data_IF_754519641705
#
_entry.id   IF_754519641705
#
_cell.length_a   1.000
_cell.length_b   1.000
_cell.length_c   1.000
_cell.angle_alpha   90.00
_cell.angle_beta   90.00
_cell.angle_gamma   90.00
#
_symmetry.space_group_name_H-M   'P 1'
#
loop_
_entity.id
_entity.type
_entity.pdbx_description
1 polymer ?
#
# COMPACT_ATOMS: atom_id res chain seq x y z
N UNK A 1 0.05 12.82 -10.63
CA UNK A 1 0.36 13.05 -9.04
C UNK A 1 1.82 13.45 -8.28
N UNK A 2 1.09 14.00 -7.33
CA UNK A 2 1.97 15.06 -6.91
C UNK A 2 1.44 15.45 -5.04
N UNK A 3 2.41 14.82 -3.52
CA UNK A 3 2.08 14.71 -2.84
C UNK A 3 3.26 14.39 -1.52
N UNK A 4 3.03 14.94 -0.27
CA UNK A 4 4.00 14.73 0.88
C UNK A 4 3.33 14.23 1.75
N UNK A 5 4.14 13.26 2.53
CA UNK A 5 3.56 12.43 3.36
C UNK A 5 4.47 12.04 4.40
N UNK A 6 3.95 11.98 5.83
CA UNK A 6 5.12 11.25 6.62
C UNK A 6 5.53 9.90 6.78
N UNK A 7 6.95 9.89 6.99
CA UNK A 7 7.55 8.49 6.74
C UNK A 7 6.60 7.47 7.57
N UNK A 8 5.70 7.80 8.43
CA UNK A 8 5.30 6.71 9.50
C UNK A 8 4.37 6.50 9.28
N UNK A 9 3.31 7.35 8.20
CA UNK A 9 2.31 7.06 7.59
C UNK A 9 2.42 5.45 6.42
N UNK A 10 2.97 6.38 5.54
CA UNK A 10 3.45 5.48 4.66
C UNK A 10 4.09 3.84 5.05
N UNK A 11 5.10 3.96 5.97
CA UNK A 11 5.53 2.68 6.50
C UNK A 11 5.09 1.87 7.10
N UNK A 12 3.84 2.51 8.00
CA UNK A 12 2.49 1.73 8.78
C UNK A 12 1.89 1.64 7.36
N UNK A 13 1.26 1.72 6.09
CA UNK A 13 0.34 1.41 5.08
C UNK A 13 1.27 0.35 4.47
N UNK A 14 2.63 0.13 4.40
CA UNK A 14 2.99 -0.54 3.56
C UNK A 14 3.30 -1.62 4.32
N UNK A 15 3.56 -1.62 5.88
CA UNK A 15 3.52 -2.69 6.56
C UNK A 15 2.30 -3.33 6.59
N UNK A 16 1.42 -3.19 6.44
CA UNK A 16 -0.16 -3.70 6.79
C UNK A 16 -0.30 -4.25 5.14
N UNK A 17 0.17 -4.19 4.40
CA UNK A 17 -0.33 -4.55 2.71
C UNK A 17 0.59 -5.44 1.94
N UNK A 18 2.39 -5.42 2.60
CA UNK A 18 3.22 -6.64 2.13
C UNK A 18 2.44 -7.82 2.62
N UNK A 19 1.90 -7.77 3.64
CA UNK A 19 1.48 -9.40 4.19
C UNK A 19 0.67 -9.99 2.76
N UNK A 20 0.05 -9.98 1.92
CA UNK A 20 -0.50 -10.15 1.09
C UNK A 20 0.30 -10.46 -0.54
N UNK A 21 1.31 -9.46 -0.33
CA UNK A 21 2.70 -9.26 -1.68
C UNK A 21 3.24 -10.92 -1.67
N UNK A 22 2.89 -11.37 -2.40
CA UNK A 22 3.73 -13.06 -2.62
C UNK A 22 5.43 -12.39 -3.50
N UNK A 23 6.45 -13.22 -3.08
CA UNK A 23 7.66 -13.42 -3.41
C UNK A 23 7.35 -13.93 -5.22
N UNK A 24 6.64 -14.93 -5.51
CA UNK A 24 6.96 -15.81 -6.77
C UNK A 24 5.34 -15.58 -7.31
N UNK A 25 5.45 -14.45 -8.42
CA UNK A 25 4.92 -14.23 -8.81
C UNK A 25 4.63 -14.62 -10.86
N UNK A 26 3.55 -15.28 -11.00
CA UNK A 26 3.27 -15.10 -12.68
C UNK A 26 2.96 -13.91 -13.44
N UNK A 27 2.29 -12.88 -12.35
CA UNK A 27 2.03 -12.03 -12.98
C UNK A 27 3.24 -10.57 -11.76
N UNK A 28 4.14 -9.82 -12.65
CA UNK A 28 4.54 -8.79 -12.08
C UNK A 28 4.22 -8.01 -11.22
N UNK A 29 2.97 -7.77 -11.67
CA UNK A 29 2.02 -6.25 -10.99
C UNK A 29 1.89 -6.70 -9.70
N UNK A 30 1.04 -7.68 -9.13
CA UNK A 30 1.20 -8.18 -7.82
C UNK A 30 1.84 -7.97 -6.92
N UNK A 31 3.41 -8.18 -7.28
CA UNK A 31 4.70 -7.62 -6.50
C UNK A 31 4.74 -5.65 -6.39
N UNK A 32 3.53 -5.03 -7.11
CA UNK A 32 3.42 -3.93 -6.55
C UNK A 32 2.31 -3.48 -5.39
N UNK A 33 2.53 -2.60 -5.22
CA UNK A 33 1.13 -1.94 -4.60
C UNK A 33 0.52 -0.52 -4.93
N UNK A 34 -1.10 -0.43 -5.00
CA UNK A 34 -1.46 0.74 -6.08
C UNK A 34 -1.41 2.05 -5.25
N UNK A 35 -1.31 2.63 -5.79
CA UNK A 35 -1.22 4.27 -5.38
C UNK A 35 -2.50 4.97 -5.53
N UNK A 36 -3.55 5.25 -5.46
CA UNK A 36 -4.64 6.06 -4.78
C UNK A 36 -4.46 7.46 -4.18
N UNK A 37 -4.14 8.31 -4.44
CA UNK A 37 -4.19 9.57 -4.22
C UNK A 37 -5.17 10.79 -4.50
N UNK A 38 -5.67 11.08 -3.36
CA UNK A 38 -6.98 11.96 -3.71
C UNK A 38 -6.63 13.68 -2.92
N UNK A 39 -7.03 14.04 -2.79
CA UNK A 39 -7.17 15.70 -2.04
C UNK A 39 -6.19 15.77 -0.17
N UNK A 40 -6.40 14.53 0.32
CA UNK A 40 -6.56 14.57 1.61
C UNK A 40 -5.58 13.30 2.15
N UNK A 41 -6.01 12.37 1.30
CA UNK A 41 -5.60 10.69 1.27
C UNK A 41 -4.66 9.89 0.57
N UNK A 42 -3.86 9.18 0.86
CA UNK A 42 -3.36 8.26 -0.13
C UNK A 42 -3.55 6.91 0.50
N UNK A 43 -4.45 5.94 -0.25
CA UNK A 43 -4.79 4.83 -0.43
C UNK A 43 -3.89 3.85 -0.91
N UNK A 44 -3.30 3.06 -0.55
CA UNK A 44 -2.22 1.96 -1.07
C UNK A 44 -2.95 0.92 -0.76
N UNK A 45 -2.99 -0.51 -1.71
CA UNK A 45 -3.87 -1.71 -2.37
C UNK A 45 -2.64 -2.47 -2.49
N UNK A 46 -3.09 -3.35 -2.37
CA UNK A 46 -2.14 -4.94 -2.65
C UNK A 46 -3.22 -6.35 -2.48
N UNK A 47 -2.44 -6.59 -3.63
CA UNK A 47 -3.81 -8.03 -3.46
C UNK A 47 -2.93 -9.44 -4.36
N UNK A 48 -3.29 -10.50 -3.82
CA UNK A 48 -2.96 -11.78 -4.35
C UNK A 48 -3.70 -12.87 -5.28
N UNK A 49 -4.78 -11.58 -5.35
CA UNK A 49 -5.94 -12.45 -6.25
C UNK A 49 -7.09 -13.09 -5.54
N UNK A 50 -6.31 -13.45 -4.31
CA UNK A 50 -7.45 -14.19 -2.98
C UNK A 50 -7.71 -13.58 -2.28
N UNK A 51 -6.74 -12.57 -1.86
CA UNK A 51 -6.80 -11.44 -0.84
C UNK A 51 -6.71 -10.07 -1.00
N UNK A 52 -7.50 -9.26 -0.52
CA UNK A 52 -7.37 -8.10 -0.81
C UNK A 52 -6.96 -6.77 0.31
N UNK A 53 -5.92 -6.17 0.42
CA UNK A 53 -5.53 -5.42 1.95
C UNK A 53 -5.49 -3.92 1.11
N UNK A 54 -6.42 -3.00 1.48
CA UNK A 54 -6.34 -1.67 1.38
C UNK A 54 -6.22 -0.91 2.30
N UNK A 55 -5.16 0.19 3.04
CA UNK A 55 -4.73 1.19 3.82
C UNK A 55 -4.96 2.65 3.36
N UNK A 56 -5.44 3.51 4.57
CA UNK A 56 -5.27 4.90 4.05
C UNK A 56 -5.00 5.42 4.95
N UNK A 57 -3.94 6.44 4.58
CA UNK A 57 -2.78 7.39 5.27
C UNK A 57 -3.57 8.93 4.85
N UNK A 58 -3.07 9.74 6.13
CA UNK A 58 -3.27 11.36 5.34
C UNK A 58 -1.87 11.42 4.96
N UNK A 59 -2.47 12.33 4.28
CA UNK A 59 -1.30 13.19 3.54
C UNK A 59 -1.09 14.32 4.04
N UNK A 60 -0.17 14.78 3.80
CA UNK A 60 0.49 16.09 4.75
C UNK A 60 0.49 17.26 3.92
N UNK A 61 0.70 17.47 2.41
CA UNK A 61 0.41 18.34 1.79
C UNK A 61 0.20 17.87 0.05
N UNK A 62 -0.69 18.15 -0.54
CA UNK A 62 -1.40 17.62 -1.55
C UNK A 62 -1.05 18.66 -2.97
N UNK A 63 -0.73 18.36 -3.70
CA UNK A 63 -0.51 18.98 -4.97
C UNK A 63 -1.33 18.54 -6.18
N UNK A 64 -1.25 17.36 -6.56
CA UNK A 64 -2.24 16.59 -7.47
C UNK A 64 -2.53 14.99 -7.25
N UNK A 65 -3.64 15.02 -7.31
CA UNK A 65 -4.15 13.58 -7.33
C UNK A 65 -3.48 12.47 -8.31
N UNK A 66 -3.73 11.15 -8.37
CA UNK A 66 -3.68 10.55 -9.59
C UNK A 66 -3.07 8.60 -8.74
N UNK A 67 -3.33 8.08 -9.59
CA UNK A 67 -2.97 6.70 -9.60
C UNK A 67 -1.25 6.20 -10.39
N UNK A 68 -0.77 5.29 -9.47
CA UNK A 68 0.13 4.41 -10.07
C UNK A 68 0.30 3.27 -9.24
N UNK A 69 1.22 2.27 -9.81
CA UNK A 69 1.62 1.21 -9.15
C UNK A 69 3.12 1.34 -8.73
N UNK A 70 3.73 0.75 -7.41
CA UNK A 70 4.82 0.79 -6.97
C UNK A 70 5.23 -0.77 -6.98
N UNK A 71 6.96 -1.01 -7.19
CA UNK A 71 7.46 -2.08 -6.04
C UNK A 71 7.38 -2.10 -4.79
N UNK A 72 6.50 -3.17 -4.09
CA UNK A 72 6.20 -2.73 -2.91
C UNK A 72 7.16 -3.03 -1.53
N UNK A 73 8.30 -4.24 -2.10
CA UNK A 73 9.59 -4.37 -1.19
C UNK A 73 10.34 -3.29 -1.33
N UNK A 74 10.38 -2.77 -2.70
CA UNK A 74 11.27 -2.15 -2.59
C UNK A 74 11.02 -0.58 -2.15
N UNK A 75 10.11 -0.22 -2.21
CA UNK A 75 9.51 0.80 -1.59
C UNK A 75 9.31 0.96 -0.04
N UNK A 76 9.26 0.36 0.65
CA UNK A 76 9.12 -0.26 1.68
C UNK A 76 10.65 -0.84 2.87
N UNK A 77 11.74 -1.26 1.52
CA UNK A 77 13.12 -0.70 2.44
C UNK A 77 13.33 0.48 2.25
N UNK A 78 13.01 1.46 1.01
CA UNK A 78 13.64 2.16 0.70
C UNK A 78 13.14 3.38 1.84
N UNK A 79 11.69 3.64 2.06
CA UNK A 79 11.07 4.39 3.21
C UNK A 79 11.52 3.83 4.67
N UNK A 80 12.10 2.72 5.00
CA UNK A 80 12.83 2.02 6.39
C UNK A 80 14.21 3.01 6.22
N UNK A 81 15.13 3.21 5.13
CA UNK A 81 16.19 4.41 5.62
C UNK A 81 16.05 5.27 5.65
N UNK A 82 15.30 6.06 5.71
CA UNK A 82 14.55 7.54 5.79
C UNK A 82 14.77 7.88 7.59
N UNK A 83 15.10 8.76 7.79
CA UNK A 83 14.56 9.60 9.52
C UNK A 83 13.26 9.42 9.51
N UNK A 84 12.94 9.15 10.89
CA UNK A 84 11.93 9.11 11.82
C UNK A 84 11.04 9.94 11.49
N UNK A 85 11.33 11.00 11.65
CA UNK A 85 10.77 12.68 11.44
C UNK A 85 10.44 12.98 9.90
N UNK A 86 11.17 12.54 9.24
CA UNK A 86 10.93 12.54 7.33
C UNK A 86 9.81 12.82 7.09
N UNK A 87 9.83 13.84 6.39
CA UNK A 87 8.33 13.92 5.22
C UNK A 87 9.00 13.27 3.73
N UNK A 88 8.33 12.62 3.05
CA UNK A 88 8.54 12.33 1.59
C UNK A 88 7.87 12.82 0.83
N UNK A 89 8.12 13.26 0.26
CA UNK A 89 8.03 13.86 -1.59
C UNK A 89 7.85 12.71 -2.46
N UNK A 90 5.98 12.58 -2.74
CA UNK A 90 6.41 11.77 -3.81
C UNK A 90 5.22 12.13 -5.18
N UNK A 91 6.13 12.12 -6.37
CA UNK A 91 5.63 12.62 -7.47
C UNK A 91 5.73 11.54 -8.76
N UNK A 92 4.90 11.77 -9.24
CA UNK A 92 5.00 11.06 -11.19
C UNK A 92 5.49 11.78 -11.74
N UNK A 93 6.83 11.19 -12.40
CA UNK A 93 7.20 11.55 -13.97
C UNK A 93 7.71 10.66 -14.82
N UNK A 94 6.95 10.61 -15.95
CA UNK A 94 6.73 9.69 -16.91
C UNK A 94 6.15 8.53 -16.02
N UNK A 95 7.18 7.15 -16.45
CA UNK A 95 7.02 5.58 -15.86
C UNK A 95 7.65 5.93 -14.29
N UNK A 96 8.09 6.99 -13.61
CA UNK A 96 9.19 6.69 -12.56
C UNK A 96 8.46 7.14 -11.54
N UNK A 97 8.12 6.86 -10.29
CA UNK A 97 7.66 7.99 -8.99
C UNK A 97 9.03 7.72 -8.27
N UNK A 98 8.94 9.39 -8.44
CA UNK A 98 9.84 10.09 -7.99
C UNK A 98 9.77 9.77 -6.23
N UNK A 99 10.69 9.72 -5.53
CA UNK A 99 10.89 9.93 -3.88
C UNK A 99 12.19 10.76 -3.45
N UNK A 100 11.25 11.89 -2.97
CA UNK A 100 12.53 12.84 -2.13
C UNK A 100 12.14 13.00 -1.02
N UNK A 101 13.47 13.25 -0.24
CA UNK A 101 13.79 13.69 1.25
C UNK A 101 15.12 14.24 1.66
N UNK A 102 15.27 14.54 2.65
CA UNK A 102 16.61 15.77 2.66
C UNK A 102 17.56 14.89 2.96
N UNK A 103 17.76 13.75 2.80
CA UNK A 103 18.96 12.51 2.30
C UNK A 103 18.71 12.32 1.07
N UNK A 104 18.14 12.43 0.29
CA UNK A 104 18.56 11.95 -0.68
C UNK A 104 17.09 12.16 -1.91
N UNK A 105 17.16 11.66 -3.25
CA UNK A 105 16.30 11.70 -4.09
C UNK A 105 16.57 10.10 -4.92
N UNK A 106 15.39 9.54 -5.36
CA UNK A 106 15.35 8.24 -5.37
C UNK A 106 14.61 8.21 -6.75
N UNK A 107 14.35 6.92 -7.49
CA UNK A 107 12.88 6.52 -8.58
C UNK A 107 13.36 5.30 -8.34
N UNK A 108 11.57 4.86 -8.44
CA UNK A 108 11.30 3.45 -8.61
C UNK A 108 10.20 3.56 -10.30
N UNK A 109 10.54 2.36 -11.04
CA UNK A 109 9.66 2.09 -12.12
C UNK A 109 8.47 1.74 -12.30
N UNK A 110 7.51 2.41 -12.60
CA UNK A 110 6.41 2.41 -11.96
C UNK A 110 5.51 0.94 -13.17
N UNK A 111 4.44 0.62 -12.80
CA UNK A 111 3.48 -0.71 -14.13
C UNK A 111 2.08 0.55 -13.91
N UNK A 112 1.19 1.00 -14.81
CA UNK A 112 -0.08 1.49 -15.25
C UNK A 112 -0.36 0.98 -14.25
N UNK A 113 -2.10 1.95 -13.65
CA UNK A 113 -2.43 1.57 -12.44
C UNK A 113 -4.14 0.76 -13.35
N UNK A 114 -3.86 0.91 -14.51
CA UNK A 114 -5.17 0.05 -15.33
C UNK A 114 -4.91 -1.38 -15.45
N UNK A 115 -3.91 -1.81 -14.98
CA UNK A 115 -3.45 -3.09 -14.87
C UNK A 115 -3.36 -3.89 -13.65
N UNK A 116 -3.52 -3.57 -12.76
CA UNK A 116 -3.69 -3.58 -10.85
C UNK A 116 -4.95 -4.34 -11.04
N UNK A 117 -4.85 -5.64 -10.31
CA UNK A 117 -6.49 -5.75 -10.65
C UNK A 117 -7.40 -5.60 -8.80
N UNK A 118 -8.04 -4.89 -8.88
CA UNK A 118 -8.96 -4.82 -8.16
C UNK A 118 -9.90 -5.37 -7.97
N UNK A 119 -10.30 -5.88 -6.64
CA UNK A 119 -11.66 -6.42 -6.32
C UNK A 119 -12.97 -5.70 -6.34
N UNK A 120 -13.94 -5.84 -7.48
CA UNK A 120 -15.42 -4.88 -7.05
C UNK A 120 -15.71 -5.50 -5.89
N UNK A 121 -16.07 -4.04 -5.31
CA UNK A 121 -17.32 -4.18 -3.81
C UNK A 121 -18.49 -4.69 -4.53
N UNK A 122 -18.66 -5.72 -3.62
CA UNK A 122 -20.35 -6.14 -4.00
C UNK A 122 -21.12 -5.21 -2.27
N UNK A 123 -22.39 -5.15 -2.67
CA UNK A 123 -22.69 -5.11 -1.70
C UNK A 123 -23.28 -5.99 -0.91
N UNK A 124 -22.82 -5.47 0.68
CA UNK A 124 -23.40 -7.03 1.60
C UNK A 124 -24.77 -6.97 1.92
N UNK A 125 -25.47 -8.24 1.68
CA UNK A 125 -26.55 -7.98 1.96
C UNK A 125 -26.48 -8.40 3.75
N UNK A 126 -25.42 -8.98 4.38
CA UNK A 126 -25.74 -9.13 5.50
C UNK A 126 -24.47 -8.74 6.06
N UNK A 127 -24.58 -7.73 7.32
CA UNK A 127 -23.62 -7.75 8.41
C UNK A 127 -23.24 -8.18 9.73
N UNK A 128 -22.44 -7.97 10.15
CA UNK A 128 -21.82 -9.09 11.71
C UNK A 128 -20.93 -7.48 12.34
N UNK A 129 -21.55 -7.00 13.13
CA UNK A 129 -20.42 -6.31 14.08
C UNK A 129 -20.05 -7.37 15.08
N UNK A 130 -18.27 -7.04 15.32
CA UNK A 130 -17.31 -7.97 16.14
C UNK A 130 -16.07 -7.31 16.68
N UNK A 131 -15.90 -6.88 17.62
CA UNK A 131 -14.42 -6.39 18.14
C UNK A 131 -13.40 -7.21 17.88
N UNK A 132 -12.39 -6.22 17.09
CA UNK A 132 -11.02 -6.74 16.57
C UNK A 132 -10.43 -7.79 17.45
N UNK A 133 -10.49 -7.73 18.78
CA UNK A 133 -10.06 -8.59 20.43
C UNK A 133 -10.57 -9.71 20.37
N UNK A 134 -12.17 -9.76 19.94
CA UNK A 134 -13.14 -11.07 19.82
C UNK A 134 -12.56 -11.99 18.44
N UNK A 135 -12.56 -11.57 17.44
CA UNK A 135 -11.76 -11.48 15.75
C UNK A 135 -10.41 -12.15 15.85
N UNK A 136 -9.84 -11.38 16.64
CA UNK A 136 -8.35 -11.99 16.53
C UNK A 136 -8.35 -13.48 17.85
N UNK A 137 -9.35 -13.16 18.99
CA UNK A 137 -8.57 -14.42 19.57
C UNK A 137 -9.65 -15.77 18.64
N UNK A 138 -11.13 -15.48 18.17
CA UNK A 138 -11.13 -16.73 16.90
C UNK A 138 -10.50 -17.18 16.26
N UNK A 139 -9.67 -16.44 15.53
CA UNK A 139 -8.91 -16.70 14.40
C UNK A 139 -7.73 -17.79 15.38
N UNK A 140 -6.88 -17.11 16.30
CA UNK A 140 -5.82 -17.99 17.22
C UNK A 140 -5.94 -19.12 17.47
N UNK A 141 -7.74 -19.63 18.05
CA UNK A 141 -7.96 -20.81 18.40
C UNK A 141 -8.18 -21.60 17.68
N UNK A 142 -8.61 -20.89 16.32
CA UNK A 142 -8.80 -21.92 15.42
C UNK A 142 -7.49 -21.92 13.69
N UNK A 143 -6.54 -21.04 13.93
CA UNK A 143 -5.05 -21.44 13.35
C UNK A 143 -4.35 -22.12 13.29
N UNK A 144 -4.55 -23.15 14.60
CA UNK A 144 -3.33 -24.13 14.14
C UNK A 144 -3.98 -25.73 13.69
N UNK A 145 -5.35 -25.73 13.11
CA UNK A 145 -6.05 -26.46 12.66
C UNK A 145 -5.95 -26.04 10.57
N UNK A 146 -5.75 -24.91 10.33
CA UNK A 146 -5.42 -24.59 9.08
C UNK A 146 -4.24 -25.02 8.42
N UNK A 147 -4.40 -25.65 7.53
CA UNK A 147 -3.65 -26.30 6.26
C UNK A 147 -2.31 -25.08 5.75
N UNK A 148 -1.05 -25.20 5.42
CA UNK A 148 -0.35 -24.17 4.81
C UNK A 148 -0.77 -24.19 3.63
#
# INVERSE_FOLDING_TARGET
MDFYIKKEEVVKSLNATLGVVEKRQTLPILANVLFEVDESSLRLTATDLESEISTISTIANFKSGGKTTAPAKKLSELCRLFSDDSEIHFFLDGDNLRIETDSGKYNLATLPSEDFPVFEKEEAENSINITAQNLKSLISKTAFAMGN
#
